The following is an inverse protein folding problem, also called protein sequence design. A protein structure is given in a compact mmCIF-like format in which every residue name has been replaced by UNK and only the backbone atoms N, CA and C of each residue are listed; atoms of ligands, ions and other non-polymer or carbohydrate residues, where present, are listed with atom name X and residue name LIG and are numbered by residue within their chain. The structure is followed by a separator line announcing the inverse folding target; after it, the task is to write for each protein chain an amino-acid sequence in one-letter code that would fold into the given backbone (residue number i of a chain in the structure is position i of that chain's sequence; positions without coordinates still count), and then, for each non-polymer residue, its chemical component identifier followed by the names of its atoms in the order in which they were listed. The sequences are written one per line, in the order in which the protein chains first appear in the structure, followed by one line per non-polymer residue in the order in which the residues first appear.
data_IF_824522940898
#
_entry.id   IF_824522940898
#
_cell.length_a   1.000
_cell.length_b   1.000
_cell.length_c   1.000
_cell.angle_alpha   90.00
_cell.angle_beta   90.00
_cell.angle_gamma   90.00
#
_symmetry.space_group_name_H-M   'P 1'
#
loop_
_entity.id
_entity.type
_entity.pdbx_description
1 polymer ?
#
# COMPACT_ATOMS: atom_id res chain seq x y z
N UNK A 1 42.80 38.00 -6.27
CA UNK A 1 42.20 36.65 -6.92
C UNK A 1 40.77 36.71 -6.35
N UNK A 2 39.62 36.05 -6.95
CA UNK A 2 38.36 36.27 -6.59
C UNK A 2 38.66 34.42 -6.06
N UNK A 3 37.82 34.28 -5.08
CA UNK A 3 37.82 33.61 -3.92
C UNK A 3 36.82 32.70 -5.02
N UNK A 4 36.66 31.42 -5.13
CA UNK A 4 35.97 30.59 -5.91
C UNK A 4 34.96 29.80 -4.33
N UNK A 5 33.81 30.46 -4.09
CA UNK A 5 32.97 29.32 -3.42
C UNK A 5 32.88 28.45 -4.41
N UNK A 6 33.57 27.40 -3.77
CA UNK A 6 32.53 26.22 -4.27
C UNK A 6 31.18 26.01 -3.20
N UNK A 7 30.03 26.53 -4.68
CA UNK A 7 28.49 26.27 -3.42
C UNK A 7 28.68 24.28 -3.51
N UNK A 8 28.42 24.07 -2.05
CA UNK A 8 28.15 22.80 -1.65
C UNK A 8 27.02 22.47 -2.84
N UNK A 9 27.74 21.22 -3.62
CA UNK A 9 26.72 20.73 -4.66
C UNK A 9 25.84 20.11 -3.33
N UNK A 10 24.45 19.80 -3.15
CA UNK A 10 23.28 19.75 -2.59
C UNK A 10 23.66 18.20 -3.24
N UNK A 11 23.61 17.40 -2.58
CA UNK A 11 23.62 15.75 -2.93
C UNK A 11 23.15 15.56 -3.40
N UNK A 12 23.07 14.60 -4.12
CA UNK A 12 22.31 14.22 -5.30
C UNK A 12 21.22 12.83 -3.93
N UNK A 13 19.61 13.56 -4.36
CA UNK A 13 18.76 13.02 -3.13
C UNK A 13 18.99 11.34 -3.68
N UNK A 14 19.22 10.05 -3.34
CA UNK A 14 19.81 8.76 -3.92
C UNK A 14 18.79 7.84 -3.48
N UNK A 15 17.14 8.08 -3.10
CA UNK A 15 15.94 6.99 -2.54
C UNK A 15 16.55 5.93 -2.34
N UNK A 16 16.36 4.57 -1.77
CA UNK A 16 16.24 3.37 -1.36
C UNK A 16 15.86 2.16 -1.98
N UNK A 17 16.18 1.37 -1.56
CA UNK A 17 15.63 -0.09 -1.77
C UNK A 17 14.84 -0.95 -0.71
N UNK A 18 13.60 -0.96 -1.48
CA UNK A 18 12.44 -1.78 -0.09
C UNK A 18 13.15 -3.30 -1.03
N UNK A 19 13.17 -4.17 0.28
CA UNK A 19 13.90 -5.60 0.24
C UNK A 19 12.83 -6.56 0.85
N UNK A 20 11.80 -7.41 0.45
CA UNK A 20 11.22 -8.38 1.12
C UNK A 20 11.91 -9.41 1.54
N UNK A 21 12.09 -9.90 2.81
CA UNK A 21 12.57 -11.09 2.93
C UNK A 21 11.69 -12.84 3.46
N UNK A 22 12.15 -13.54 3.58
CA UNK A 22 11.70 -15.21 3.95
C UNK A 22 11.27 -14.82 5.33
N UNK A 23 10.09 -15.23 5.85
CA UNK A 23 9.70 -15.37 7.03
C UNK A 23 11.01 -15.79 8.16
N UNK A 24 11.35 -15.71 9.32
CA UNK A 24 12.04 -15.88 9.93
C UNK A 24 13.74 -15.02 9.82
N UNK A 25 13.65 -14.05 8.85
CA UNK A 25 14.96 -13.59 8.60
C UNK A 25 15.20 -12.88 8.89
N UNK A 26 16.49 -13.11 10.23
CA UNK A 26 16.89 -11.76 10.87
C UNK A 26 17.80 -10.62 10.85
N UNK A 27 17.82 -9.79 11.04
CA UNK A 27 18.77 -8.35 11.40
C UNK A 27 20.17 -8.81 10.78
N UNK A 28 20.84 -9.60 11.88
CA UNK A 28 22.23 -9.99 11.36
C UNK A 28 22.43 -10.27 10.10
N UNK A 29 21.32 -11.51 9.52
CA UNK A 29 21.24 -11.97 8.14
C UNK A 29 21.59 -11.30 7.11
N UNK A 30 19.70 -10.15 7.32
CA UNK A 30 20.37 -8.87 6.58
C UNK A 30 20.92 -8.52 6.15
N UNK A 31 21.92 -7.80 7.34
CA UNK A 31 23.32 -7.33 7.39
C UNK A 31 24.53 -7.92 6.24
N UNK A 32 24.27 -9.38 6.65
CA UNK A 32 25.40 -10.15 5.90
C UNK A 32 25.09 -10.26 4.64
N UNK A 33 23.43 -10.10 4.22
CA UNK A 33 23.38 -10.03 2.72
C UNK A 33 23.70 -8.79 1.83
N UNK A 34 23.33 -8.11 2.64
CA UNK A 34 23.68 -6.53 2.14
C UNK A 34 24.54 -6.14 1.92
N UNK A 35 25.78 -6.90 3.01
CA UNK A 35 27.51 -6.84 2.83
C UNK A 35 28.01 -7.71 1.58
N UNK A 36 27.47 -8.81 0.99
CA UNK A 36 27.47 -9.56 0.31
C UNK A 36 27.16 -9.19 -1.15
N UNK A 37 26.49 -8.20 -1.23
CA UNK A 37 25.81 -7.14 -1.72
C UNK A 37 26.97 -6.05 -3.08
N UNK A 38 28.19 -6.19 -2.45
CA UNK A 38 28.97 -4.60 -2.48
C UNK A 38 28.85 -3.35 -3.01
N UNK A 39 27.52 -3.26 -1.83
CA UNK A 39 27.02 -1.66 -2.15
C UNK A 39 27.81 -0.74 -1.79
N UNK A 40 28.12 -0.18 -3.36
CA UNK A 40 29.14 1.09 -3.02
C UNK A 40 29.79 2.03 -2.63
N UNK A 41 28.34 2.16 -1.58
CA UNK A 41 28.22 3.69 -0.84
C UNK A 41 27.23 3.15 0.66
N UNK A 42 27.48 4.31 1.87
CA UNK A 42 26.89 3.81 2.72
C UNK A 42 25.34 3.70 2.70
N UNK A 43 24.74 2.83 3.58
CA UNK A 43 23.78 2.65 4.00
C UNK A 43 22.92 2.83 5.42
N UNK A 44 22.02 2.31 5.60
CA UNK A 44 21.16 2.80 6.89
C UNK A 44 19.83 1.47 6.84
N UNK A 45 19.66 0.80 7.43
CA UNK A 45 18.44 -0.51 7.30
C UNK A 45 17.03 0.12 8.07
N UNK A 46 15.89 0.51 7.43
CA UNK A 46 14.92 0.24 8.68
C UNK A 46 14.39 -1.17 8.69
N UNK A 47 14.92 -1.57 9.33
CA UNK A 47 14.46 -3.51 9.36
C UNK A 47 12.87 -3.71 10.16
N UNK A 48 12.28 -3.62 9.24
CA UNK A 48 10.63 -4.61 9.80
C UNK A 48 9.79 -3.50 10.82
N UNK A 49 10.04 -2.73 10.54
CA UNK A 49 9.46 -1.11 11.09
C UNK A 49 8.04 -1.06 10.84
N UNK A 50 7.54 -0.46 11.81
CA UNK A 50 6.05 -0.17 11.74
C UNK A 50 5.24 1.03 10.66
N UNK A 51 6.52 1.43 10.01
CA UNK A 51 6.66 2.54 9.00
C UNK A 51 6.13 1.59 7.93
N UNK A 52 6.78 0.21 7.42
CA UNK A 52 6.48 -0.96 6.51
C UNK A 52 4.97 -1.22 6.22
N UNK A 53 4.57 -1.74 5.32
CA UNK A 53 3.36 -2.19 5.32
C UNK A 53 3.65 -3.72 5.51
N UNK A 54 3.37 -4.61 6.70
CA UNK A 54 2.74 -5.93 7.00
C UNK A 54 2.70 -6.84 5.33
N UNK A 55 3.41 -7.75 5.36
CA UNK A 55 3.18 -8.40 3.99
C UNK A 55 3.24 -10.15 4.29
N UNK A 56 2.17 -10.76 3.58
CA UNK A 56 2.20 -12.33 3.31
C UNK A 56 2.75 -12.50 2.17
N UNK A 57 2.93 -13.90 2.10
CA UNK A 57 3.39 -14.75 1.17
C UNK A 57 2.68 -16.30 1.13
N UNK A 58 2.95 -17.09 0.11
CA UNK A 58 3.17 -18.64 0.04
C UNK A 58 3.97 -18.48 -0.88
N UNK A 59 4.51 -19.80 -1.01
CA UNK A 59 5.29 -20.64 -1.67
C UNK A 59 4.36 -21.71 -2.39
N UNK A 60 4.92 -22.09 -3.79
CA UNK A 60 3.97 -22.52 -4.17
C UNK A 60 5.24 -23.41 -5.32
N UNK A 61 5.08 -24.76 -5.41
CA UNK A 61 5.34 -25.81 -6.30
C UNK A 61 5.33 -25.11 -7.88
N UNK A 62 6.24 -25.67 -8.84
CA UNK A 62 5.51 -25.38 -10.15
C UNK A 62 4.49 -26.53 -10.29
N UNK A 63 4.25 -27.20 -10.30
CA UNK A 63 3.12 -28.60 -10.48
C UNK A 63 1.99 -27.88 -10.22
N UNK A 64 1.72 -27.05 -8.66
CA UNK A 64 0.86 -26.16 -7.92
C UNK A 64 0.40 -24.96 -8.64
N UNK A 65 0.86 -24.28 -9.68
CA UNK A 65 0.84 -23.15 -10.01
C UNK A 65 -0.61 -22.83 -10.53
N UNK A 66 -1.34 -24.14 -11.32
CA UNK A 66 -1.94 -23.67 -12.18
C UNK A 66 -3.38 -24.25 -11.03
N UNK A 67 -3.22 -24.40 -10.07
CA UNK A 67 -4.35 -24.58 -9.22
C UNK A 67 -4.41 -23.23 -8.53
N UNK A 68 -3.87 -22.07 -8.59
CA UNK A 68 -3.67 -21.05 -7.99
C UNK A 68 -3.86 -19.69 -9.08
N UNK A 69 -3.41 -20.05 -10.08
CA UNK A 69 -3.49 -19.27 -11.61
C UNK A 69 -4.85 -19.14 -11.22
N UNK A 70 -6.15 -19.85 -11.53
CA UNK A 70 -7.47 -19.40 -11.80
C UNK A 70 -7.71 -18.78 -10.42
N UNK A 71 -7.14 -18.37 -9.30
CA UNK A 71 -7.48 -17.52 -7.83
C UNK A 71 -7.25 -16.16 -8.09
N UNK A 72 -5.33 -16.32 -8.78
CA UNK A 72 -4.75 -14.51 -9.07
C UNK A 72 -6.48 -13.85 -9.37
N UNK A 73 -7.31 -14.02 -10.33
CA UNK A 73 -8.08 -12.89 -11.01
C UNK A 73 -9.32 -12.91 -9.72
N UNK A 74 -9.71 -13.95 -8.75
CA UNK A 74 -10.84 -14.12 -8.27
C UNK A 74 -10.59 -13.43 -6.86
N UNK A 75 -9.25 -13.06 -6.39
CA UNK A 75 -8.93 -13.20 -4.87
C UNK A 75 -7.42 -11.96 -5.04
N UNK A 76 -7.87 -11.06 -6.44
CA UNK A 76 -6.63 -9.99 -5.81
C UNK A 76 -4.94 -10.76 -5.60
N UNK A 77 -4.71 -11.83 -5.92
CA UNK A 77 -3.42 -11.98 -5.58
C UNK A 77 -2.44 -11.66 -6.60
N UNK A 78 -1.33 -11.32 -6.25
CA UNK A 78 -0.18 -10.99 -7.61
C UNK A 78 0.51 -11.82 -8.19
N UNK A 79 0.96 -11.65 -9.31
CA UNK A 79 1.61 -12.15 -10.09
C UNK A 79 2.53 -12.84 -9.48
N UNK A 80 2.80 -14.60 -9.57
CA UNK A 80 3.64 -15.13 -9.09
C UNK A 80 5.25 -14.65 -9.54
N UNK A 81 5.74 -14.70 -8.82
CA UNK A 81 7.59 -14.71 -8.94
C UNK A 81 8.04 -15.34 -9.13
N UNK A 82 9.36 -16.56 -9.82
CA UNK A 82 9.73 -17.48 -9.54
C UNK A 82 11.02 -18.08 -9.34
N UNK A 83 11.57 -18.30 -8.04
CA UNK A 83 12.03 -18.15 -7.43
C UNK A 83 12.89 -19.86 -6.99
N UNK A 84 13.88 -20.05 -7.79
CA UNK A 84 14.07 -21.05 -8.16
C UNK A 84 13.34 -22.11 -8.69
N UNK A 85 13.34 -23.12 -7.85
CA UNK A 85 12.47 -24.52 -8.25
C UNK A 85 10.19 -23.78 -8.13
N UNK A 86 10.42 -22.81 -7.52
CA UNK A 86 9.33 -22.64 -6.74
C UNK A 86 8.75 -20.77 -7.18
N UNK A 87 7.23 -21.04 -6.62
CA UNK A 87 6.95 -19.40 -7.52
C UNK A 87 6.70 -19.06 -5.93
N UNK A 88 6.97 -17.75 -6.10
CA UNK A 88 6.38 -16.08 -4.57
C UNK A 88 5.10 -15.93 -5.32
N UNK A 89 3.89 -15.72 -4.20
CA UNK A 89 3.14 -14.99 -4.56
C UNK A 89 2.61 -14.45 -3.13
N UNK A 90 2.58 -13.04 -3.35
CA UNK A 90 2.19 -12.08 -2.50
C UNK A 90 0.43 -12.20 -2.00
N UNK A 91 0.16 -12.22 -0.80
CA UNK A 91 -0.81 -12.54 -0.33
C UNK A 91 -1.70 -11.32 0.16
N UNK A 92 -2.57 -10.67 0.03
CA UNK A 92 -3.26 -9.62 0.55
C UNK A 92 -4.39 -9.75 1.89
N UNK A 93 -4.25 -8.87 2.57
CA UNK A 93 -5.01 -8.96 3.99
C UNK A 93 -6.58 -9.57 3.80
N UNK A 94 -6.91 -8.95 2.44
CA UNK A 94 -8.30 -9.22 1.87
C UNK A 94 -8.36 -10.97 1.94
N UNK A 95 -7.29 -11.82 1.11
CA UNK A 95 -6.98 -13.32 0.65
C UNK A 95 -7.21 -14.19 1.87
N UNK A 96 -6.46 -13.42 3.10
CA UNK A 96 -6.16 -14.23 3.71
C UNK A 96 -7.44 -14.47 5.01
N UNK A 97 -8.67 -13.36 4.72
CA UNK A 97 -9.61 -13.77 5.08
C UNK A 97 -10.57 -14.59 4.47
N UNK A 98 -10.68 -14.81 3.27
CA UNK A 98 -11.21 -15.41 2.54
C UNK A 98 -11.44 -16.89 2.56
N UNK A 99 -12.59 -17.48 2.81
CA UNK A 99 -12.98 -18.62 3.22
C UNK A 99 -12.65 -19.89 1.92
N UNK A 100 -12.88 -19.17 1.06
CA UNK A 100 -12.32 -20.32 0.07
C UNK A 100 -10.77 -20.06 -0.55
N UNK A 101 -10.27 -18.94 -0.49
CA UNK A 101 -8.78 -18.68 -0.50
C UNK A 101 -8.14 -20.31 0.12
N UNK A 102 -8.73 -20.14 2.32
CA UNK A 102 -8.23 -20.73 3.18
C UNK A 102 -8.08 -22.21 2.72
N UNK A 103 -9.17 -22.80 2.21
CA UNK A 103 -9.89 -24.17 1.86
C UNK A 103 -9.10 -24.55 0.74
N UNK A 104 -8.65 -23.75 -0.56
CA UNK A 104 -7.49 -23.80 -1.09
C UNK A 104 -5.65 -24.22 -0.92
N UNK A 105 -5.89 -23.32 0.20
CA UNK A 105 -4.81 -23.18 1.10
C UNK A 105 -4.20 -24.96 1.16
N UNK A 106 -5.42 -24.99 2.19
CA UNK A 106 -5.58 -26.99 3.14
C UNK A 106 -5.38 -27.45 1.96
N UNK A 107 -6.53 -27.82 0.95
CA UNK A 107 -6.09 -28.83 0.04
C UNK A 107 -4.82 -28.95 -0.50
N UNK A 108 -4.17 -27.58 -0.84
CA UNK A 108 -3.00 -28.29 -1.46
C UNK A 108 -1.82 -28.05 -0.67
N UNK A 109 -1.96 -28.21 0.71
CA UNK A 109 -1.40 -28.85 1.94
C UNK A 109 0.21 -27.11 1.96
N UNK A 110 -0.42 -25.75 1.62
CA UNK A 110 -0.06 -24.67 1.39
C UNK A 110 -0.20 -23.82 2.87
N UNK A 111 0.67 -22.99 3.16
CA UNK A 111 0.93 -22.17 4.32
C UNK A 111 1.08 -20.62 3.94
N UNK A 112 0.50 -19.67 4.26
CA UNK A 112 0.69 -18.05 4.22
C UNK A 112 1.54 -17.93 5.39
N UNK A 113 3.02 -17.21 4.93
CA UNK A 113 4.06 -17.22 6.05
C UNK A 113 3.73 -15.41 5.81
N UNK A 114 4.46 -14.68 7.17
CA UNK A 114 4.63 -13.15 7.26
C UNK A 114 5.95 -12.83 6.77
N UNK A 115 6.15 -12.21 5.86
CA UNK A 115 7.44 -11.73 5.15
C UNK A 115 8.23 -10.74 6.37
N UNK A 116 9.59 -10.82 6.22
CA UNK A 116 10.24 -9.25 6.72
C UNK A 116 10.43 -8.58 5.66
N UNK A 117 10.18 -6.98 5.88
CA UNK A 117 10.33 -6.22 5.05
C UNK A 117 11.16 -5.56 5.86
N UNK A 118 12.24 -4.82 4.38
CA UNK A 118 13.42 -3.99 5.15
C UNK A 118 13.04 -2.49 3.88
N UNK A 119 13.82 -1.33 4.47
CA UNK A 119 13.60 -0.55 3.70
C UNK A 119 15.56 -0.19 3.88
N UNK A 120 16.13 0.03 2.97
CA UNK A 120 17.65 0.15 2.65
C UNK A 120 17.88 1.64 2.10
N UNK A 121 18.20 2.56 2.77
CA UNK A 121 18.21 3.84 2.76
C UNK A 121 19.83 4.16 2.22
N UNK A 122 19.87 4.79 1.20
CA UNK A 122 21.13 4.46 0.40
C UNK A 122 21.35 6.33 0.78
N UNK A 123 22.99 6.31 1.30
CA UNK A 123 23.55 7.96 1.97
C UNK A 123 24.48 8.33 0.50
N UNK A 124 24.65 9.81 -0.04
CA UNK A 124 24.70 10.57 -0.55
C UNK A 124 26.27 10.53 0.03
N UNK A 125 27.45 9.97 -0.91
CA UNK A 125 28.94 9.85 -0.06
C UNK A 125 29.73 9.73 -1.25
N UNK A 126 29.93 10.91 -2.21
CA UNK A 126 31.00 11.27 -3.19
C UNK A 126 31.62 10.22 -3.66
N UNK A 127 30.98 10.61 -5.42
CA UNK A 127 32.04 10.44 -6.65
C UNK A 127 32.04 9.05 -7.23
N UNK A 128 31.75 8.46 -6.72
CA UNK A 128 31.63 6.63 -7.30
C UNK A 128 30.63 5.27 -7.44
N UNK A 129 29.63 6.25 -7.20
CA UNK A 129 28.28 5.56 -7.43
C UNK A 129 27.51 6.23 -8.87
N UNK A 130 27.25 5.32 -9.58
CA UNK A 130 26.23 5.87 -10.57
C UNK A 130 24.73 4.60 -10.69
N UNK A 131 24.16 5.75 -9.70
CA UNK A 131 22.66 4.91 -8.93
C UNK A 131 21.86 4.22 -10.57
N UNK A 132 22.56 4.57 -12.08
CA UNK A 132 21.62 4.17 -13.21
C UNK A 132 22.38 2.65 -13.42
N UNK A 133 23.45 2.49 -13.14
CA UNK A 133 23.97 0.99 -13.20
C UNK A 133 24.11 0.45 -12.25
N UNK A 134 24.61 0.88 -10.92
CA UNK A 134 24.83 0.32 -9.77
C UNK A 134 23.35 -0.32 -9.36
N UNK A 135 22.18 0.63 -9.40
CA UNK A 135 21.05 -0.12 -9.09
C UNK A 135 20.31 -1.20 -9.45
N UNK A 136 20.73 -1.36 -10.72
CA UNK A 136 20.40 -2.81 -11.58
C UNK A 136 21.22 -3.98 -10.70
N UNK A 137 22.57 -3.63 -10.61
CA UNK A 137 23.30 -4.66 -10.09
C UNK A 137 23.25 -5.20 -9.29
N UNK A 138 22.77 -4.34 -8.26
CA UNK A 138 22.76 -4.68 -6.41
C UNK A 138 21.05 -5.40 -6.48
N UNK A 139 20.41 -5.20 -7.26
CA UNK A 139 18.76 -5.77 -7.33
C UNK A 139 19.19 -7.18 -8.14
N UNK A 140 19.86 -7.31 -8.98
CA UNK A 140 20.05 -8.80 -9.74
C UNK A 140 21.06 -9.68 -8.42
N UNK A 141 22.14 -9.00 -8.01
CA UNK A 141 22.05 -9.55 -6.14
C UNK A 141 21.86 -9.86 -5.49
N UNK A 142 20.68 -9.07 -5.55
CA UNK A 142 19.64 -9.56 -3.75
C UNK A 142 18.58 -10.18 -4.35
N UNK A 143 18.62 -10.45 -5.84
CA UNK A 143 17.73 -11.67 -6.25
C UNK A 143 18.06 -12.99 -6.34
N UNK A 144 19.69 -13.47 -6.77
CA UNK A 144 20.84 -14.62 -6.06
C UNK A 144 20.29 -15.35 -4.89
N UNK A 145 20.14 -13.92 -3.94
CA UNK A 145 19.95 -14.82 -2.67
C UNK A 145 18.30 -15.51 -2.59
N UNK A 146 18.85 -17.24 -1.82
CA UNK A 146 17.44 -17.68 -1.55
C UNK A 146 16.46 -16.80 -0.67
N UNK A 147 17.22 -16.01 0.41
CA UNK A 147 15.70 -15.63 1.30
C UNK A 147 15.37 -14.14 1.19
N UNK A 148 15.71 -13.54 0.21
CA UNK A 148 14.92 -12.53 -0.84
C UNK A 148 14.08 -13.16 -1.54
N UNK A 149 13.00 -12.13 -0.98
CA UNK A 149 11.71 -12.68 -1.98
C UNK A 149 11.43 -11.64 -3.26
N UNK A 150 11.63 -10.01 -2.88
CA UNK A 150 11.37 -8.94 -3.69
C UNK A 150 12.40 -8.15 -3.22
N UNK A 151 12.80 -7.37 -4.58
CA UNK A 151 13.38 -5.99 -4.58
C UNK A 151 13.24 -5.05 -5.35
N UNK A 152 12.73 -3.67 -4.91
CA UNK A 152 12.20 -3.24 -5.47
C UNK A 152 12.62 -0.93 -5.28
N UNK A 153 13.23 -0.95 -6.30
CA UNK A 153 13.96 0.16 -5.95
C UNK A 153 12.79 1.44 -5.58
N UNK A 154 12.63 2.82 -4.64
CA UNK A 154 12.03 3.47 -4.05
C UNK A 154 11.66 4.32 -5.25
N UNK A 155 10.43 4.73 -5.23
CA UNK A 155 9.57 5.21 -6.14
C UNK A 155 9.27 7.28 -5.79
N UNK A 156 9.46 8.18 -6.22
CA UNK A 156 8.73 9.34 -6.05
C UNK A 156 7.21 9.49 -5.83
N UNK A 157 6.36 9.92 -4.91
CA UNK A 157 4.94 10.06 -5.42
C UNK A 157 5.00 11.30 -4.86
N UNK A 158 3.77 11.80 -5.98
CA UNK A 158 3.37 12.93 -6.29
C UNK A 158 2.15 13.55 -5.59
N UNK A 159 1.12 12.63 -5.31
CA UNK A 159 -0.17 13.13 -5.10
C UNK A 159 -0.70 11.61 -3.85
N UNK A 160 -1.18 12.39 -2.78
CA UNK A 160 -2.08 11.29 -1.63
C UNK A 160 -3.50 12.06 -2.23
N UNK A 161 -4.21 10.62 -2.53
CA UNK A 161 -5.63 11.10 -2.58
C UNK A 161 -6.26 10.45 -1.34
N UNK A 162 -7.00 11.17 -0.45
CA UNK A 162 -7.02 11.00 0.46
C UNK A 162 -8.68 11.34 0.60
N UNK A 163 -9.47 10.01 1.11
CA UNK A 163 -10.92 9.82 1.49
C UNK A 163 -11.45 10.26 2.44
N UNK A 164 -12.11 10.89 2.89
CA UNK A 164 -12.89 11.73 4.37
C UNK A 164 -14.01 11.52 4.32
N UNK A 165 -14.68 11.20 5.16
CA UNK A 165 -15.79 11.47 6.03
C UNK A 165 -16.96 12.27 5.31
N UNK A 166 -18.13 11.80 5.19
CA UNK A 166 -19.43 13.26 4.66
C UNK A 166 -19.50 13.75 5.79
N UNK A 167 -19.22 14.93 4.65
CA UNK A 167 -19.57 16.39 5.56
C UNK A 167 -18.27 17.28 5.95
N UNK A 168 -17.31 16.13 5.82
CA UNK A 168 -15.69 16.67 6.03
C UNK A 168 -15.77 17.85 5.22
N UNK A 169 -15.03 19.05 5.64
CA UNK A 169 -15.43 20.63 4.96
C UNK A 169 -13.69 20.74 4.86
N UNK A 170 -13.38 21.73 4.29
CA UNK A 170 -12.15 22.39 3.57
C UNK A 170 -11.17 22.77 4.41
N UNK A 171 -11.91 23.07 5.54
CA UNK A 171 -10.93 24.26 6.56
C UNK A 171 -10.81 22.64 7.68
N UNK A 172 -11.68 21.43 8.12
CA UNK A 172 -11.68 20.48 8.47
C UNK A 172 -10.20 19.94 8.13
N UNK A 173 -9.96 19.45 6.77
CA UNK A 173 -9.01 18.72 5.88
C UNK A 173 -7.76 19.83 6.09
N UNK A 174 -7.97 21.14 6.20
CA UNK A 174 -6.55 21.70 6.50
C UNK A 174 -6.30 21.41 7.59
N UNK A 175 -7.20 21.39 9.14
CA UNK A 175 -6.81 21.50 10.33
C UNK A 175 -5.77 19.65 10.63
N UNK A 176 -6.65 19.07 9.69
CA UNK A 176 -6.13 17.55 9.84
C UNK A 176 -4.56 17.29 9.64
N UNK A 177 -4.33 18.11 8.34
CA UNK A 177 -3.18 18.52 7.44
C UNK A 177 -1.90 19.12 8.02
N UNK A 178 -2.37 20.19 9.04
CA UNK A 178 -1.49 20.95 9.82
C UNK A 178 -1.12 19.91 10.73
N UNK A 179 -1.99 19.46 11.67
CA UNK A 179 -1.58 18.82 12.79
C UNK A 179 -0.67 17.24 13.08
N UNK A 180 -0.72 16.98 11.60
CA UNK A 180 0.31 16.05 11.37
C UNK A 180 1.49 16.76 10.70
N UNK A 181 2.82 16.64 11.71
CA UNK A 181 3.85 17.23 11.15
C UNK A 181 4.64 16.86 9.38
N UNK A 182 4.02 17.40 8.34
CA UNK A 182 4.34 17.35 6.95
C UNK A 182 5.15 18.59 7.21
N UNK A 183 6.72 17.92 6.57
CA UNK A 183 7.90 18.85 7.36
C UNK A 183 8.06 19.64 5.77
N UNK A 184 7.03 19.63 4.69
CA UNK A 184 6.84 20.11 3.48
C UNK A 184 5.53 20.86 2.90
N UNK A 185 5.98 21.48 1.61
CA UNK A 185 4.87 22.29 1.19
C UNK A 185 3.64 21.27 0.60
N UNK A 186 2.92 21.86 1.03
CA UNK A 186 1.65 21.21 -0.48
C UNK A 186 0.74 21.63 -0.68
N UNK A 187 0.15 21.26 -1.39
CA UNK A 187 -1.77 22.04 -2.41
C UNK A 187 -2.63 21.10 -2.36
N UNK A 188 -4.28 21.48 -2.08
CA UNK A 188 -5.34 21.16 -1.44
C UNK A 188 -5.98 21.08 -2.86
N UNK A 189 -6.67 19.97 -3.79
CA UNK A 189 -7.86 19.77 -4.30
C UNK A 189 -8.51 19.10 -3.75
N UNK A 190 -9.63 20.40 -3.23
CA UNK A 190 -10.88 19.50 -2.31
C UNK A 190 -11.67 19.13 -2.72
N UNK A 191 -12.37 18.54 -2.80
CA UNK A 191 -13.58 17.65 -2.80
C UNK A 191 -13.46 17.26 -4.44
N UNK A 192 -12.98 16.75 -4.93
CA UNK A 192 -12.68 16.41 -6.55
C UNK A 192 -13.52 15.23 -6.74
N UNK A 193 -14.09 15.17 -8.65
CA UNK A 193 -15.19 14.59 -8.78
C UNK A 193 -14.70 13.70 -9.76
N UNK A 194 -13.28 13.54 -9.88
CA UNK A 194 -13.08 12.47 -10.89
C UNK A 194 -12.91 10.87 -10.59
N UNK A 195 -13.05 10.56 -9.26
CA UNK A 195 -13.69 9.14 -8.60
C UNK A 195 -15.18 8.53 -8.74
N UNK A 196 -14.96 7.98 -9.37
CA UNK A 196 -16.68 7.19 -9.43
C UNK A 196 -17.07 6.72 -8.22
N UNK A 197 -16.66 5.93 -6.98
CA UNK A 197 -17.00 5.29 -6.32
C UNK A 197 -16.85 6.09 -5.01
N UNK A 198 -17.71 7.53 -5.18
CA UNK A 198 -17.59 8.18 -3.78
C UNK A 198 -18.83 7.89 -2.97
N UNK A 199 -20.15 6.82 -2.80
CA UNK A 199 -20.85 6.54 -1.83
C UNK A 199 -20.57 5.61 -1.22
N UNK A 200 -20.67 5.69 0.31
CA UNK A 200 -20.68 3.76 1.34
C UNK A 200 -21.63 4.58 2.68
N UNK A 201 -21.72 3.06 2.57
CA UNK A 201 -22.54 2.74 3.90
C UNK A 201 -22.15 2.32 5.46
N UNK A 202 -22.10 3.09 6.79
CA UNK A 202 -21.45 2.43 7.62
C UNK A 202 -22.16 1.41 8.49
N UNK A 203 -21.44 -0.14 8.69
CA UNK A 203 -22.63 -1.09 9.40
C UNK A 203 -21.75 -1.59 10.46
N UNK A 204 -22.52 -1.57 11.59
CA UNK A 204 -22.01 -2.02 12.68
C UNK A 204 -21.36 -3.48 12.89
N UNK A 205 -20.18 -3.72 13.46
CA UNK A 205 -19.35 -5.08 12.67
C UNK A 205 -20.60 -6.54 13.11
N UNK A 206 -21.63 -6.08 14.30
CA UNK A 206 -22.29 -6.86 14.68
C UNK A 206 -23.10 -7.53 12.86
N UNK A 207 -23.52 -6.43 12.46
CA UNK A 207 -24.75 -6.76 11.49
C UNK A 207 -23.66 -7.21 10.22
N UNK A 208 -22.85 -6.96 9.98
CA UNK A 208 -21.55 -6.98 8.78
C UNK A 208 -22.33 -7.93 7.74
N UNK A 209 -22.45 -9.09 8.29
CA UNK A 209 -22.66 -10.50 7.37
C UNK A 209 -24.09 -10.61 7.23
N UNK A 210 -25.66 -9.63 7.74
CA UNK A 210 -26.73 -9.78 7.39
C UNK A 210 -26.47 -8.68 6.43
N UNK A 211 -26.02 -7.24 6.72
CA UNK A 211 -26.43 -6.44 5.54
C UNK A 211 -25.41 -7.53 4.00
N UNK A 212 -24.15 -7.70 3.99
CA UNK A 212 -23.59 -7.88 3.36
C UNK A 212 -24.20 -9.79 2.36
N UNK A 213 -25.13 -10.28 3.09
CA UNK A 213 -25.87 -11.13 2.80
C UNK A 213 -27.32 -10.40 1.78
N UNK A 214 -27.59 -9.67 1.86
CA UNK A 214 -28.47 -8.64 1.33
C UNK A 214 -27.59 -8.03 0.28
N UNK A 215 -26.57 -7.87 0.39
CA UNK A 215 -26.10 -6.46 -0.86
C UNK A 215 -25.50 -8.01 -1.80
N UNK A 216 -25.26 -8.98 -1.18
CA UNK A 216 -24.79 -9.77 -2.93
C UNK A 216 -26.45 -11.07 -3.33
N UNK A 217 -27.38 -10.22 -2.96
CA UNK A 217 -28.57 -10.50 -3.64
C UNK A 217 -28.64 -9.17 -4.78
N UNK A 218 -28.06 -8.08 -4.87
CA UNK A 218 -28.63 -6.87 -5.62
C UNK A 218 -27.11 -7.28 -6.37
N UNK A 219 -27.58 -6.71 -8.04
CA UNK A 219 -26.35 -6.96 -9.25
C UNK A 219 -25.93 -5.33 -9.17
N UNK A 220 -24.62 -5.00 -8.75
CA UNK A 220 -24.12 -4.06 -9.42
C UNK A 220 -23.68 -3.06 -7.84
N UNK A 221 -24.58 -3.53 -6.70
CA UNK A 221 -24.76 -2.78 -5.50
C UNK A 221 -23.45 -2.16 -4.49
N UNK A 222 -22.05 -2.83 -4.60
CA UNK A 222 -21.24 -2.89 -4.43
C UNK A 222 -19.69 -2.86 -5.29
N UNK A 223 -18.93 -2.26 -5.32
CA UNK A 223 -18.10 -1.83 -6.19
C UNK A 223 -16.95 -3.07 -5.97
N UNK A 224 -16.83 -3.75 -6.34
CA UNK A 224 -16.18 -5.49 -6.44
C UNK A 224 -14.71 -5.04 -6.11
N UNK A 225 -14.12 -3.73 -6.47
CA UNK A 225 -12.91 -3.90 -6.24
C UNK A 225 -12.49 -3.29 -5.08
N UNK A 226 -12.96 -2.58 -4.23
CA UNK A 226 -12.95 -2.31 -3.24
C UNK A 226 -13.20 -2.95 -1.86
N UNK A 227 -12.60 -3.29 -0.88
CA UNK A 227 -12.58 -4.52 0.43
C UNK A 227 -13.34 -2.94 1.23
N UNK A 228 -13.72 -4.16 2.34
CA UNK A 228 -14.48 -3.20 3.25
C UNK A 228 -13.27 -2.64 4.08
N UNK A 229 -13.95 -1.40 4.47
CA UNK A 229 -13.13 -0.91 5.46
C UNK A 229 -13.33 -1.04 7.05
N UNK A 230 -12.72 -1.59 7.71
CA UNK A 230 -12.82 -1.83 9.53
C UNK A 230 -12.51 -0.84 10.77
N UNK A 231 -13.48 -0.11 10.77
CA UNK A 231 -12.96 1.33 11.64
C UNK A 231 -13.45 1.40 12.70
N UNK A 232 -12.65 0.46 13.83
CA UNK A 232 -12.97 0.27 15.23
C UNK A 232 -14.36 -1.38 15.69
N UNK A 233 -15.51 -0.35 15.46
CA UNK A 233 -16.55 -1.44 15.79
C UNK A 233 -17.37 -1.34 14.64
N UNK A 234 -17.41 -0.46 13.52
CA UNK A 234 -18.39 -0.31 12.09
C UNK A 234 -17.33 -0.97 10.92
N UNK A 235 -17.74 -1.12 9.99
CA UNK A 235 -17.26 -1.29 8.65
C UNK A 235 -18.20 -0.25 7.77
N UNK A 236 -17.13 0.71 6.68
CA UNK A 236 -17.54 0.98 5.76
C UNK A 236 -17.57 0.11 4.04
N UNK A 237 -18.64 -0.20 3.68
CA UNK A 237 -19.10 -0.62 2.27
C UNK A 237 -19.09 0.25 1.36
N UNK A 238 -18.28 0.47 0.60
CA UNK A 238 -18.26 1.04 -0.72
C UNK A 238 -19.48 0.50 -1.82
N UNK A 239 -20.18 1.42 -2.17
CA UNK A 239 -21.34 1.29 -2.70
C UNK A 239 -21.44 2.18 -4.22
N UNK A 240 -22.10 1.59 -5.77
CA UNK A 240 -22.44 2.24 -6.35
C UNK A 240 -23.06 3.15 -6.82
N UNK A 241 -22.71 4.19 -7.61
CA UNK A 241 -23.70 5.22 -8.08
C UNK A 241 -24.65 4.57 -8.91
N UNK A 242 -25.05 3.34 -9.55
CA UNK A 242 -26.15 2.60 -9.70
C UNK A 242 -26.86 2.33 -8.42
N UNK A 243 -26.11 1.95 -7.05
CA UNK A 243 -27.23 1.36 -5.68
C UNK A 243 -28.13 1.95 -5.50
N UNK A 244 -27.58 3.84 -5.18
CA UNK A 244 -28.38 4.54 -4.89
C UNK A 244 -29.73 5.21 -5.56
N UNK A 245 -30.20 4.78 -6.70
CA UNK A 245 -30.82 4.99 -7.79
C UNK A 245 -31.81 3.65 -8.25
N UNK A 246 -31.48 2.44 -7.13
CA UNK A 246 -31.85 1.37 -6.69
C UNK A 246 -33.37 1.24 -5.64
N UNK A 247 -34.20 0.94 -6.05
CA UNK A 247 -35.22 0.91 -5.20
C UNK A 247 -35.25 -0.10 -4.05
N UNK A 248 -35.18 -1.13 -4.54
CA UNK A 248 -34.66 -2.66 -3.96
C UNK A 248 -33.45 -2.57 -2.78
N UNK A 249 -32.33 -1.85 -3.28
CA UNK A 249 -31.11 -1.31 -2.27
C UNK A 249 -31.46 -0.26 -1.47
N UNK A 250 -32.30 0.75 -1.97
CA UNK A 250 -32.46 1.44 -0.81
C UNK A 250 -33.71 1.54 0.23
N UNK A 251 -34.71 0.30 -0.47
CA UNK A 251 -35.74 -0.52 0.89
C UNK A 251 -34.66 -1.58 1.87
N UNK A 252 -33.38 -1.71 1.66
CA UNK A 252 -32.49 -2.52 1.72
C UNK A 252 -32.43 -1.78 3.43
N UNK A 253 -31.70 -1.02 2.68
CA UNK A 253 -31.12 0.22 3.94
C UNK A 253 -32.30 0.67 5.30
N UNK A 254 -33.06 1.13 4.42
CA UNK A 254 -34.42 1.39 5.14
C UNK A 254 -34.91 0.32 6.21
N UNK A 255 -34.77 -1.16 6.20
CA UNK A 255 -34.93 -2.10 6.63
C UNK A 255 -33.70 -1.99 7.45
N UNK A 256 -32.76 -2.51 7.08
CA UNK A 256 -31.53 -1.82 8.18
C UNK A 256 -31.09 -0.56 9.07
N UNK A 257 -31.54 0.45 8.80
CA UNK A 257 -31.76 1.76 9.96
C UNK A 257 -30.38 2.16 9.19
N UNK A 258 -29.96 2.20 7.63
CA UNK A 258 -28.77 2.52 6.91
C UNK A 258 -28.88 3.38 6.17
N UNK A 259 -27.60 4.39 6.26
CA UNK A 259 -27.87 5.54 5.60
C UNK A 259 -26.62 5.61 4.20
N UNK A 260 -26.82 6.19 2.82
CA UNK A 260 -25.80 6.50 2.28
C UNK A 260 -25.24 7.40 2.23
N UNK A 261 -24.14 7.78 2.51
CA UNK A 261 -23.18 8.69 3.13
C UNK A 261 -22.03 9.45 1.30
N UNK A 262 -21.77 10.52 1.17
CA UNK A 262 -21.18 10.27 0.39
C UNK A 262 -19.57 11.16 0.95
N UNK A 263 -18.50 10.30 0.52
CA UNK A 263 -16.98 10.79 0.72
C UNK A 263 -17.04 12.23 0.17
N UNK A 264 -16.11 12.76 0.75
CA UNK A 264 -15.28 14.19 0.33
C UNK A 264 -13.72 13.52 -0.07
N UNK A 265 -13.54 13.24 -1.28
CA UNK A 265 -12.33 13.11 -1.88
C UNK A 265 -11.23 14.33 -1.84
N UNK A 266 -10.09 14.02 -1.53
CA UNK A 266 -8.73 15.63 -1.60
C UNK A 266 -8.18 14.81 -2.06
N UNK A 267 -7.65 15.55 -3.12
CA UNK A 267 -5.96 15.41 -3.50
C UNK A 267 -5.02 16.34 -2.90
N UNK A 268 -4.16 15.68 -2.49
CA UNK A 268 -2.83 15.96 -1.74
C UNK A 268 -1.45 16.64 -2.47
N UNK A 269 -1.25 17.21 -3.44
CA UNK A 269 -0.40 17.21 -3.92
C UNK A 269 1.22 18.05 -3.59
N UNK A 270 2.04 16.45 -3.10
CA UNK A 270 3.18 17.24 -2.44
C UNK A 270 4.16 17.93 -2.85
N UNK A 271 4.72 18.22 -2.24
CA UNK A 271 5.83 19.43 -2.46
C UNK A 271 6.98 19.38 -1.83
N UNK A 272 8.37 19.16 -2.18
CA UNK A 272 9.70 19.31 -1.74
C UNK A 272 10.52 20.42 -2.01
N UNK A 273 10.57 21.21 -1.69
CA UNK A 273 11.66 22.60 -2.16
C UNK A 273 10.82 22.67 -3.65
N UNK A 274 11.82 22.94 -4.71
CA UNK A 274 11.52 23.13 -6.12
C UNK A 274 11.03 22.10 -7.30
N UNK A 275 10.59 20.87 -6.33
CA UNK A 275 10.10 19.37 -7.06
C UNK A 275 8.69 19.10 -6.16
N UNK A 276 8.10 18.45 -7.29
CA UNK A 276 6.22 18.28 -7.01
C UNK A 276 6.70 16.87 -6.57
N UNK A 277 7.18 16.42 -5.65
CA UNK A 277 6.82 14.74 -5.38
C UNK A 277 8.24 14.63 -4.22
N UNK A 278 7.55 13.36 -3.68
CA UNK A 278 8.67 13.03 -2.23
C UNK A 278 8.89 11.65 -2.32
N UNK A 279 9.94 11.28 -1.67
CA UNK A 279 10.22 10.01 -1.62
C UNK A 279 8.96 8.74 -0.91
N UNK A 280 8.90 7.82 -1.36
CA UNK A 280 7.71 6.86 -1.13
C UNK A 280 7.71 6.67 0.32
N UNK A 281 9.01 5.98 1.01
CA UNK A 281 9.11 6.18 2.46
C UNK A 281 8.93 7.24 3.67
N UNK A 282 8.96 8.37 2.73
CA UNK A 282 7.88 9.85 3.44
C UNK A 282 6.15 9.80 2.96
N UNK A 283 6.19 9.28 2.12
CA UNK A 283 4.59 9.11 1.75
C UNK A 283 3.87 7.85 2.52
N UNK A 284 4.85 7.05 2.64
CA UNK A 284 3.82 6.03 3.93
C UNK A 284 4.14 6.47 5.19
N UNK A 285 5.02 7.03 5.70
CA UNK A 285 5.16 7.74 6.99
C UNK A 285 4.04 8.71 7.16
N UNK A 286 3.80 9.45 6.40
CA UNK A 286 2.61 10.45 6.19
C UNK A 286 1.28 9.93 6.46
N UNK A 287 0.94 8.94 5.47
CA UNK A 287 0.01 7.61 5.17
C UNK A 287 -0.61 6.91 6.45
N UNK A 288 0.47 6.44 7.08
CA UNK A 288 0.20 5.87 8.67
C UNK A 288 -0.17 6.83 9.51
N UNK A 289 0.55 7.87 9.61
CA UNK A 289 0.40 9.51 10.70
C UNK A 289 -1.41 9.91 10.29
N UNK A 290 -1.33 9.89 9.00
CA UNK A 290 -2.79 10.03 8.93
C UNK A 290 -4.18 9.34 9.34
N UNK A 291 -3.69 7.70 8.69
CA UNK A 291 -4.67 6.76 8.77
C UNK A 291 -4.93 6.83 10.16
N UNK A 292 -4.37 7.23 11.47
CA UNK A 292 -4.94 7.41 12.67
C UNK A 292 -6.34 8.22 13.09
N UNK A 293 -6.40 9.16 12.04
CA UNK A 293 -7.62 9.99 12.47
C UNK A 293 -8.88 9.58 11.99
N UNK A 294 -9.68 9.52 12.84
CA UNK A 294 -11.28 8.97 12.79
C UNK A 294 -12.00 9.22 11.26
N UNK A 295 -11.88 10.65 10.51
CA UNK A 295 -12.61 11.39 10.03
C UNK A 295 -11.56 11.17 8.36
N UNK A 296 -10.38 10.14 8.15
CA UNK A 296 -10.02 9.15 7.04
C UNK A 296 -10.48 7.71 6.53
N UNK A 297 -11.25 7.80 5.63
CA UNK A 297 -11.65 6.35 5.34
C UNK A 297 -10.18 5.29 4.72
N UNK A 298 -9.79 6.44 3.54
CA UNK A 298 -8.95 5.48 2.96
C UNK A 298 -7.66 6.73 2.68
N UNK A 299 -6.66 6.29 2.04
CA UNK A 299 -5.37 7.15 1.82
C UNK A 299 -4.68 5.72 0.67
N UNK A 300 -4.42 6.45 -0.62
CA UNK A 300 -3.83 6.43 -1.54
C UNK A 300 -2.79 6.58 -2.30
N UNK A 301 -1.96 6.30 -2.62
CA UNK A 301 -0.63 7.08 -3.91
C UNK A 301 -1.18 7.04 -5.30
N UNK A 302 -0.97 8.20 -5.68
CA UNK A 302 -0.94 7.98 -7.38
C UNK A 302 1.19 7.14 -7.84
N UNK A 303 0.79 5.71 -7.97
CA UNK A 303 1.89 5.07 -8.18
C UNK A 303 2.04 3.78 -7.13
N UNK A 304 0.81 3.19 -6.55
CA UNK A 304 0.65 2.39 -5.90
C UNK A 304 -0.74 1.20 -6.54
N UNK A 305 -0.34 1.05 -7.42
CA UNK A 305 -1.01 -0.46 -8.13
C UNK A 305 0.17 -1.73 -7.60
N UNK A 306 0.16 -1.99 -7.03
CA UNK A 306 0.22 -3.38 -6.24
C UNK A 306 -0.39 -4.59 -6.94
#
# INVERSE_FOLDING_TARGET
MPMNMETPVQGKEIGGLFIEFEDGTNEPEVKAILENCNIPVNYSINYNSDILPSRCYIMVDKDKIMDIEGLVDEINLTIPVKKGSNYVLTVTERAIQDKNFLAILEKNNLQVKKSIYCYVHLEDGHMSWNPDEDIPRIKDEFRMNEKVLTVNQEMKVNDLFVEFENGTTESEVKAILENYNMTMNYSIDYNVDYFEDKYYISVDKDKIMDVRNELNKGTNWIAPVFPDIKKGNYYIITVTEQAIQDKNFLAMLEKNDLQVKKSVYCDIILRDESKNSIWEIDALRIKNELERNEKILTISTDGSTQ
#
